data_IF_782883795453
#
_entry.id   IF_782883795453
#
_cell.length_a   1.000
_cell.length_b   1.000
_cell.length_c   1.000
_cell.angle_alpha   90.00
_cell.angle_beta   90.00
_cell.angle_gamma   90.00
#
_symmetry.space_group_name_H-M   'P 1'
#
loop_
_entity.id
_entity.type
_entity.pdbx_description
1 polymer ?
#
# COMPACT_ATOMS: atom_id res chain seq x y z
N UNK A 1 -38.44 34.15 8.23
CA UNK A 1 -37.30 35.25 8.12
C UNK A 1 -36.10 35.10 8.77
N UNK A 2 -35.07 34.52 8.56
CA UNK A 2 -34.01 34.00 9.75
C UNK A 2 -33.02 35.05 9.58
N UNK A 3 -32.37 36.51 10.03
CA UNK A 3 -31.36 37.25 9.02
C UNK A 3 -30.51 37.38 9.44
N UNK A 4 -28.92 36.39 8.64
CA UNK A 4 -28.11 36.14 8.37
C UNK A 4 -27.41 37.61 7.48
N UNK A 5 -27.25 38.63 8.43
CA UNK A 5 -26.99 39.69 7.71
C UNK A 5 -25.72 39.63 8.01
N UNK A 6 -24.76 39.71 6.84
CA UNK A 6 -22.94 40.02 6.65
C UNK A 6 -22.63 41.06 8.06
N UNK A 7 -22.06 40.16 9.31
CA UNK A 7 -21.48 41.07 10.11
C UNK A 7 -20.39 42.02 9.61
N UNK A 8 -20.82 43.23 9.95
CA UNK A 8 -19.68 44.50 9.71
C UNK A 8 -18.25 43.63 10.63
N UNK A 9 -17.39 44.32 9.85
CA UNK A 9 -15.61 43.69 10.21
C UNK A 9 -14.87 44.24 11.50
N UNK A 10 -16.03 44.79 12.44
CA UNK A 10 -15.29 45.90 13.81
C UNK A 10 -16.18 45.06 14.76
N UNK A 11 -16.25 43.90 15.31
CA UNK A 11 -16.75 43.33 16.76
C UNK A 11 -16.72 41.78 16.90
N UNK A 12 -15.66 41.76 18.06
CA UNK A 12 -15.08 40.90 18.96
C UNK A 12 -15.64 39.19 18.30
N UNK A 13 -15.16 38.57 17.20
CA UNK A 13 -15.52 37.19 15.98
C UNK A 13 -14.37 37.00 15.65
N UNK A 14 -14.49 35.32 15.53
CA UNK A 14 -13.38 35.01 14.14
C UNK A 14 -13.42 35.64 12.36
N UNK A 15 -12.71 36.25 12.41
CA UNK A 15 -12.60 36.83 11.08
C UNK A 15 -12.33 35.14 9.65
N UNK A 16 -12.92 35.59 8.93
CA UNK A 16 -13.26 34.67 7.99
C UNK A 16 -11.89 33.84 7.46
N UNK A 17 -10.33 34.62 7.34
CA UNK A 17 -9.08 34.55 6.74
C UNK A 17 -8.95 33.12 8.16
N UNK A 18 -8.90 33.74 9.20
CA UNK A 18 -8.83 32.91 10.49
C UNK A 18 -9.86 31.78 10.97
N UNK A 19 -11.21 31.50 10.44
CA UNK A 19 -11.91 30.73 10.37
C UNK A 19 -11.72 29.20 9.36
N UNK A 20 -11.39 30.02 7.71
CA UNK A 20 -10.53 29.24 6.99
C UNK A 20 -9.43 28.65 7.05
N UNK A 21 -8.70 29.10 7.90
CA UNK A 21 -7.02 28.49 8.15
C UNK A 21 -7.44 27.14 9.07
N UNK A 22 -8.26 27.42 10.01
CA UNK A 22 -8.70 26.46 11.32
C UNK A 22 -9.17 25.70 10.26
N UNK A 23 -10.27 25.57 9.80
CA UNK A 23 -11.20 24.46 8.78
C UNK A 23 -10.18 24.25 7.90
N UNK A 24 -9.04 24.26 7.46
CA UNK A 24 -8.05 23.97 6.51
C UNK A 24 -7.13 22.73 7.42
N UNK A 25 -7.34 23.01 8.42
CA UNK A 25 -6.31 22.06 9.40
C UNK A 25 -7.31 20.73 9.56
N UNK A 26 -8.70 20.62 9.21
CA UNK A 26 -9.37 19.41 9.34
C UNK A 26 -9.24 18.36 7.60
N UNK A 27 -8.65 17.68 7.21
CA UNK A 27 -8.84 17.03 6.37
C UNK A 27 -9.99 16.85 5.93
N UNK A 28 -10.23 16.46 4.25
CA UNK A 28 -11.49 15.91 4.21
C UNK A 28 -11.33 15.25 2.62
N UNK A 29 -12.32 13.79 2.49
CA UNK A 29 -11.83 13.41 1.20
C UNK A 29 -12.56 14.49 0.22
N UNK A 30 -12.25 14.44 -0.89
CA UNK A 30 -12.66 15.12 -1.80
C UNK A 30 -13.78 14.29 -2.97
N UNK A 31 -15.36 14.67 -2.77
CA UNK A 31 -16.88 14.17 -3.70
C UNK A 31 -17.17 14.89 -4.93
N UNK A 32 -17.45 14.15 -6.27
CA UNK A 32 -18.82 15.16 -7.09
C UNK A 32 -20.05 14.96 -6.24
N UNK A 33 -20.54 16.05 -5.81
CA UNK A 33 -21.85 16.30 -5.82
C UNK A 33 -22.64 16.19 -7.05
N UNK A 34 -24.01 15.68 -7.36
CA UNK A 34 -24.38 15.65 -8.57
C UNK A 34 -26.08 15.82 -8.42
N UNK A 35 -26.86 16.08 -9.53
CA UNK A 35 -28.08 16.38 -9.48
C UNK A 35 -28.51 16.35 -10.77
N UNK A 36 -29.92 15.54 -11.39
CA UNK A 36 -30.72 15.86 -12.98
C UNK A 36 -31.69 16.17 -12.31
N UNK A 37 -31.87 17.38 -13.38
CA UNK A 37 -33.20 17.97 -13.85
C UNK A 37 -33.91 17.84 -14.95
N UNK A 38 -34.74 18.39 -15.88
CA UNK A 38 -35.29 18.74 -17.05
C UNK A 38 -33.85 19.11 -18.07
N UNK A 39 -33.21 19.92 -17.69
CA UNK A 39 -32.40 20.87 -18.78
C UNK A 39 -31.23 19.63 -18.90
N UNK A 40 -31.01 18.72 -17.82
CA UNK A 40 -30.15 17.94 -17.86
C UNK A 40 -29.16 17.49 -16.59
N UNK A 41 -27.84 16.80 -16.93
CA UNK A 41 -26.86 16.67 -15.60
C UNK A 41 -26.16 17.95 -15.11
N UNK A 42 -25.99 18.14 -13.64
CA UNK A 42 -25.14 18.80 -13.03
C UNK A 42 -24.56 18.79 -11.62
N UNK A 43 -23.63 19.27 -11.46
CA UNK A 43 -22.67 18.43 -10.30
C UNK A 43 -21.28 19.70 -9.83
N UNK A 44 -21.00 19.33 -8.98
CA UNK A 44 -20.10 20.47 -8.24
C UNK A 44 -18.97 19.37 -7.15
N UNK A 45 -17.72 19.68 -7.35
CA UNK A 45 -16.84 18.93 -5.82
C UNK A 45 -17.46 19.60 -4.41
N UNK A 46 -17.71 19.02 -3.74
CA UNK A 46 -18.05 19.32 -2.16
C UNK A 46 -16.78 18.55 -1.28
N UNK A 47 -16.35 19.06 -0.60
CA UNK A 47 -15.85 18.57 0.68
C UNK A 47 -16.49 18.40 2.03
N UNK A 48 -17.53 19.27 2.11
CA UNK A 48 -18.63 19.16 2.77
C UNK A 48 -19.31 17.62 3.28
N UNK A 49 -19.28 16.84 2.72
CA UNK A 49 -19.86 15.55 2.90
C UNK A 49 -19.56 14.97 4.06
N UNK A 50 -20.12 14.31 4.75
CA UNK A 50 -20.04 13.68 6.10
C UNK A 50 -21.23 12.03 6.11
N UNK A 51 -21.28 11.38 6.81
CA UNK A 51 -22.12 10.23 7.36
C UNK A 51 -23.05 10.77 8.23
N UNK A 52 -24.27 10.34 8.27
CA UNK A 52 -25.49 11.19 9.95
C UNK A 52 -26.07 9.70 10.17
N UNK A 53 -26.34 9.28 9.47
CA UNK A 53 -27.27 7.85 10.66
C UNK A 53 -27.05 6.47 9.76
N UNK A 54 -26.70 5.03 10.68
CA UNK A 54 -26.47 4.19 9.82
C UNK A 54 -28.18 3.25 9.92
N UNK A 55 -29.06 3.82 10.03
CA UNK A 55 -30.37 2.86 10.16
C UNK A 55 -31.27 4.15 10.43
N UNK A 56 -32.36 4.88 9.72
CA UNK A 56 -32.00 4.32 8.46
C UNK A 56 -30.88 5.19 7.72
N UNK A 57 -30.20 4.68 6.48
CA UNK A 57 -28.91 5.32 5.93
C UNK A 57 -28.88 6.49 5.96
N UNK A 58 -28.23 7.51 5.99
CA UNK A 58 -28.36 8.93 5.92
C UNK A 58 -26.92 9.38 5.64
N UNK A 59 -26.77 10.65 5.14
CA UNK A 59 -25.93 11.21 4.53
C UNK A 59 -25.77 12.73 4.61
N UNK A 60 -25.07 13.75 4.56
CA UNK A 60 -25.55 15.30 4.30
C UNK A 60 -24.33 15.67 3.12
N UNK A 61 -24.91 16.86 2.54
CA UNK A 61 -24.11 17.85 2.12
C UNK A 61 -24.42 19.40 2.46
N UNK A 62 -23.17 20.18 2.18
CA UNK A 62 -23.16 21.49 2.81
C UNK A 62 -23.08 22.18 1.33
N UNK A 63 -24.32 22.58 0.91
CA UNK A 63 -24.34 23.54 -0.22
C UNK A 63 -24.43 24.80 -0.09
N UNK A 64 -23.63 26.32 -0.97
CA UNK A 64 -23.89 27.37 -0.30
C UNK A 64 -24.97 27.66 -1.53
N UNK A 65 -26.13 28.65 -1.01
CA UNK A 65 -26.91 29.14 -1.18
C UNK A 65 -26.96 29.78 -3.06
N UNK A 66 -25.61 30.38 -3.14
CA UNK A 66 -25.65 31.30 -4.34
C UNK A 66 -24.76 30.32 -5.63
N UNK A 67 -24.84 28.95 -5.52
CA UNK A 67 -24.17 28.38 -6.56
C UNK A 67 -25.39 27.59 -7.27
N UNK A 68 -25.13 26.83 -8.55
CA UNK A 68 -26.48 26.62 -9.39
C UNK A 68 -26.72 24.77 -8.30
N UNK A 69 -26.29 24.37 -8.38
CA UNK A 69 -26.16 23.06 -7.75
C UNK A 69 -26.99 23.22 -6.56
N UNK A 70 -27.01 24.22 -6.09
CA UNK A 70 -28.13 24.27 -4.46
C UNK A 70 -29.18 24.22 -4.86
N UNK A 71 -29.34 25.22 -5.88
CA UNK A 71 -31.01 25.16 -6.59
C UNK A 71 -31.46 24.27 -7.13
N UNK A 72 -30.50 23.74 -8.17
CA UNK A 72 -31.03 22.51 -8.59
C UNK A 72 -31.58 20.99 -7.70
N UNK A 73 -30.53 21.00 -6.77
CA UNK A 73 -30.64 20.15 -5.96
C UNK A 73 -31.99 19.84 -4.74
N UNK A 74 -32.33 21.31 -4.76
CA UNK A 74 -33.47 22.00 -3.77
C UNK A 74 -34.76 21.43 -4.85
N UNK A 75 -34.78 21.33 -6.28
CA UNK A 75 -35.87 21.37 -6.68
C UNK A 75 -35.94 20.39 -7.11
N UNK A 76 -34.76 19.05 -7.65
CA UNK A 76 -35.21 18.12 -7.88
C UNK A 76 -34.97 16.99 -6.76
N UNK A 77 -34.82 17.59 -5.61
CA UNK A 77 -34.74 16.25 -4.01
C UNK A 77 -34.58 15.33 -4.62
N UNK A 78 -33.39 15.14 -5.25
CA UNK A 78 -32.26 13.71 -5.53
C UNK A 78 -30.96 14.72 -5.86
N UNK A 79 -30.07 14.07 -5.64
CA UNK A 79 -28.37 14.01 -4.81
C UNK A 79 -27.72 12.56 -5.16
N UNK A 80 -26.66 12.90 -5.87
CA UNK A 80 -25.94 11.68 -5.89
C UNK A 80 -24.41 12.73 -5.35
N UNK A 81 -23.16 11.76 -4.71
CA UNK A 81 -22.22 11.63 -4.38
C UNK A 81 -21.22 10.62 -4.55
N UNK A 82 -20.50 11.15 -5.38
CA UNK A 82 -19.07 9.89 -6.68
C UNK A 82 -18.51 10.45 -5.23
N UNK A 83 -17.28 9.34 -4.67
CA UNK A 83 -16.24 10.11 -4.15
C UNK A 83 -14.90 9.55 -4.38
N UNK A 84 -14.10 10.74 -4.40
CA UNK A 84 -12.81 10.61 -5.51
C UNK A 84 -11.49 9.82 -5.02
N UNK A 85 -11.12 9.08 -6.06
CA UNK A 85 -9.59 8.46 -5.70
C UNK A 85 -8.37 9.31 -5.90
N UNK A 86 -6.81 9.43 -5.82
CA UNK A 86 -5.83 9.90 -5.57
C UNK A 86 -5.82 10.43 -7.22
N UNK A 87 -6.09 9.44 -8.02
CA UNK A 87 -5.74 9.70 -9.52
C UNK A 87 -6.85 10.76 -10.01
N UNK A 88 -8.00 10.64 -9.38
CA UNK A 88 -9.11 11.69 -10.36
C UNK A 88 -9.26 12.93 -9.79
N UNK A 89 -7.61 13.53 -9.59
CA UNK A 89 -7.65 15.37 -9.06
C UNK A 89 -8.22 15.95 -10.51
N UNK A 90 -7.71 15.32 -11.85
CA UNK A 90 -8.37 16.19 -12.81
C UNK A 90 -9.79 16.28 -12.78
N UNK A 91 -10.81 15.21 -12.51
CA UNK A 91 -12.06 15.14 -12.53
C UNK A 91 -13.22 16.46 -11.30
N UNK A 92 -12.23 16.02 -10.48
CA UNK A 92 -12.72 17.42 -9.06
C UNK A 92 -12.07 18.67 -9.38
N UNK A 93 -10.84 18.89 -9.86
CA UNK A 93 -10.83 20.42 -10.41
C UNK A 93 -11.98 21.11 -11.26
N UNK A 94 -11.88 19.82 -12.01
CA UNK A 94 -13.42 20.30 -13.55
C UNK A 94 -14.99 20.94 -12.25
N UNK A 95 -15.33 19.80 -11.62
CA UNK A 95 -16.62 20.00 -11.02
C UNK A 95 -16.33 21.29 -10.06
N UNK A 96 -14.73 21.50 -9.14
CA UNK A 96 -14.87 22.52 -8.84
C UNK A 96 -14.18 23.93 -10.05
N UNK A 97 -14.89 23.96 -11.17
CA UNK A 97 -14.85 25.03 -12.14
C UNK A 97 -13.35 25.89 -12.75
N UNK A 98 -12.37 24.81 -11.89
CA UNK A 98 -11.44 25.34 -12.00
C UNK A 98 -10.47 25.14 -13.91
N UNK A 99 -11.69 24.13 -14.51
CA UNK A 99 -11.34 24.00 -16.39
C UNK A 99 -12.72 24.29 -17.15
N UNK A 100 -12.75 25.13 -17.76
CA UNK A 100 -13.85 25.52 -18.39
C UNK A 100 -14.58 24.30 -19.50
N UNK A 101 -15.66 24.14 -20.28
CA UNK A 101 -16.39 23.30 -20.84
C UNK A 101 -16.86 22.33 -20.17
N UNK A 102 -17.77 21.05 -20.99
CA UNK A 102 -18.67 20.63 -20.44
C UNK A 102 -18.09 19.41 -19.07
N UNK A 103 -18.27 19.75 -18.35
CA UNK A 103 -18.11 18.82 -17.15
C UNK A 103 -17.82 17.14 -16.94
N UNK A 104 -18.96 16.45 -17.56
CA UNK A 104 -19.03 15.43 -17.81
C UNK A 104 -18.34 14.33 -18.57
N UNK A 105 -17.58 15.64 -19.51
CA UNK A 105 -17.16 15.21 -20.98
C UNK A 105 -16.01 14.12 -20.72
N UNK A 106 -15.88 12.73 -21.70
CA UNK A 106 -14.81 11.96 -21.53
C UNK A 106 -14.65 11.30 -20.48
N UNK A 107 -15.22 10.77 -19.70
CA UNK A 107 -15.41 10.07 -18.36
C UNK A 107 -17.07 9.28 -18.46
N UNK A 108 -16.59 8.20 -17.49
CA UNK A 108 -18.26 7.08 -17.26
C UNK A 108 -19.03 7.54 -16.69
N UNK A 109 -19.91 8.26 -16.85
CA UNK A 109 -21.04 8.69 -15.85
C UNK A 109 -22.55 8.12 -16.33
N UNK A 110 -23.00 7.33 -15.36
CA UNK A 110 -24.41 6.55 -15.43
C UNK A 110 -25.48 7.28 -14.52
N UNK A 111 -26.35 7.54 -15.28
CA UNK A 111 -27.93 7.23 -13.91
C UNK A 111 -27.79 6.53 -13.57
N UNK A 112 -27.80 6.58 -11.86
CA UNK A 112 -28.44 5.91 -10.43
C UNK A 112 -29.54 5.92 -10.21
N UNK A 113 -30.22 5.03 -9.90
CA UNK A 113 -31.39 5.09 -9.75
C UNK A 113 -32.98 6.65 -9.76
N UNK A 114 -32.52 7.03 -9.39
CA UNK A 114 -33.14 8.46 -8.96
C UNK A 114 -32.37 9.22 -9.93
N UNK A 115 -32.14 9.01 -10.93
CA UNK A 115 -31.54 9.34 -12.09
C UNK A 115 -30.47 10.73 -11.49
N UNK A 116 -29.82 10.78 -10.88
CA UNK A 116 -28.71 11.71 -10.51
C UNK A 116 -27.09 10.68 -11.13
N UNK A 117 -26.47 11.60 -11.86
CA UNK A 117 -25.34 11.31 -12.17
C UNK A 117 -24.71 10.73 -11.04
N UNK A 118 -24.01 9.73 -11.52
CA UNK A 118 -22.65 8.44 -10.61
C UNK A 118 -21.35 8.27 -12.05
N UNK A 119 -19.95 8.75 -10.58
CA UNK A 119 -18.67 8.33 -11.58
C UNK A 119 -18.96 6.82 -11.54
N UNK A 120 -18.23 5.86 -12.60
CA UNK A 120 -18.64 4.41 -12.59
C UNK A 120 -17.17 4.18 -11.74
N UNK A 121 -16.07 4.80 -12.39
CA UNK A 121 -14.75 4.60 -11.47
C UNK A 121 -14.28 5.40 -10.59
N UNK A 122 -15.41 5.60 -9.49
CA UNK A 122 -15.38 6.53 -8.33
C UNK A 122 -14.92 5.27 -7.06
N UNK A 123 -14.02 6.10 -6.33
CA UNK A 123 -14.37 4.76 -5.11
C UNK A 123 -15.05 4.41 -4.57
N UNK A 124 -16.35 5.30 -4.36
CA UNK A 124 -17.39 4.91 -4.30
C UNK A 124 -18.82 6.00 -4.39
N UNK A 125 -19.76 5.76 -4.47
CA UNK A 125 -21.12 6.29 -4.82
C UNK A 125 -22.23 6.15 -4.07
N UNK A 126 -23.10 6.77 -3.64
CA UNK A 126 -24.28 6.57 -3.02
C UNK A 126 -25.35 7.75 -3.67
N UNK A 127 -26.56 6.71 -4.11
CA UNK A 127 -27.56 7.60 -4.63
C UNK A 127 -28.67 8.05 -3.57
N UNK A 128 -29.33 9.29 -2.95
CA UNK A 128 -29.91 9.82 -2.29
C UNK A 128 -31.00 10.66 -2.35
N UNK A 129 -32.09 10.47 -1.89
CA UNK A 129 -33.42 11.21 -1.73
C UNK A 129 -32.97 12.24 -0.49
N UNK A 130 -33.55 13.59 -0.79
CA UNK A 130 -33.46 14.81 -0.25
C UNK A 130 -34.93 14.25 1.21
N UNK A 131 -34.10 14.45 2.49
CA UNK A 131 -35.31 14.01 3.41
C UNK A 131 -35.34 15.69 4.15
N UNK A 132 -34.23 16.49 4.31
CA UNK A 132 -34.08 17.41 4.83
C UNK A 132 -33.18 18.64 4.51
N UNK A 133 -33.92 19.49 4.50
CA UNK A 133 -32.71 20.52 4.32
C UNK A 133 -33.32 21.49 5.30
N UNK A 134 -31.90 21.78 5.73
CA UNK A 134 -31.46 22.68 7.17
C UNK A 134 -30.78 24.18 6.68
N UNK A 135 -31.31 25.41 7.06
CA UNK A 135 -30.04 26.68 7.08
C UNK A 135 -29.05 26.22 7.60
N UNK A 136 -27.95 26.45 6.87
CA UNK A 136 -26.65 26.64 7.59
C UNK A 136 -25.70 27.31 7.75
N UNK A 137 -25.77 28.75 7.73
CA UNK A 137 -25.90 30.62 7.56
C UNK A 137 -25.96 30.82 6.37
N UNK A 138 -24.87 30.78 5.38
CA UNK A 138 -24.55 31.10 3.87
C UNK A 138 -24.93 29.85 3.51
N UNK A 139 -25.12 28.39 3.62
CA UNK A 139 -25.05 27.26 2.92
C UNK A 139 -26.68 26.94 3.47
N UNK A 140 -27.34 25.53 2.61
CA UNK A 140 -27.89 24.70 3.23
C UNK A 140 -27.50 23.56 3.19
N UNK A 141 -27.54 22.99 4.77
CA UNK A 141 -27.31 21.34 5.03
C UNK A 141 -28.07 20.65 4.72
N UNK A 142 -28.31 19.47 3.00
CA UNK A 142 -29.01 18.95 2.50
C UNK A 142 -28.69 17.80 3.46
N UNK A 143 -29.72 16.79 3.92
CA UNK A 143 -29.72 15.40 4.52
C UNK A 143 -30.58 14.84 3.96
N UNK A 144 -29.88 13.71 3.39
CA UNK A 144 -30.40 12.45 2.19
C UNK A 144 -30.28 10.96 2.64
N UNK A 145 -31.84 10.69 2.49
CA UNK A 145 -31.49 8.89 2.52
C UNK A 145 -31.10 8.17 1.45
N UNK A 146 -29.96 7.52 2.08
CA UNK A 146 -29.32 6.53 0.95
C UNK A 146 -30.28 5.20 -0.04
N UNK A 147 -30.32 5.37 -0.67
CA UNK A 147 -31.67 5.04 -1.65
C UNK A 147 -30.87 3.45 -2.54
N UNK A 148 -30.05 3.86 -2.72
CA UNK A 148 -28.15 3.01 -3.74
C UNK A 148 -27.49 3.58 -3.56
N UNK A 149 -26.64 2.44 -3.20
CA UNK A 149 -24.42 2.48 -3.03
C UNK A 149 -24.01 1.27 -3.67
N UNK A 150 -22.88 1.67 -3.92
CA UNK A 150 -21.67 1.05 -4.24
C UNK A 150 -20.09 1.69 -4.50
N UNK A 151 -19.37 0.28 -4.22
CA UNK A 151 -17.81 0.65 -4.27
C UNK A 151 -17.47 0.34 -5.48
N UNK A 152 -17.11 0.47 -6.64
CA UNK A 152 -16.31 0.12 -7.60
C UNK A 152 -15.08 -0.30 -7.68
N UNK A 153 -14.06 0.56 -6.90
CA UNK A 153 -12.93 0.15 -6.31
C UNK A 153 -12.14 1.01 -5.18
N UNK A 154 -11.23 0.12 -4.97
CA UNK A 154 -10.46 0.19 -3.73
C UNK A 154 -8.69 0.68 -4.12
N UNK A 155 -8.98 2.48 -3.90
CA UNK A 155 -7.52 2.98 -4.18
C UNK A 155 -7.36 3.98 -3.05
N UNK A 156 -6.21 4.65 -2.83
CA UNK A 156 -5.96 5.55 -1.75
C UNK A 156 -7.25 7.19 -2.05
N UNK A 157 -7.94 7.32 -1.02
CA UNK A 157 -8.66 8.81 -1.65
C UNK A 157 -8.13 10.01 -2.11
N UNK A 158 -8.65 10.86 -2.71
CA UNK A 158 -8.18 12.25 -2.74
C UNK A 158 -8.56 12.69 -1.33
N UNK A 159 -7.45 13.23 -0.96
CA UNK A 159 -7.78 14.48 0.04
C UNK A 159 -7.71 16.22 -0.34
N UNK A 160 -8.40 16.81 0.54
CA UNK A 160 -8.58 18.34 0.30
C UNK A 160 -7.71 18.87 2.24
N UNK A 161 -6.68 19.58 1.86
CA UNK A 161 -6.08 19.89 3.36
C UNK A 161 -5.38 20.79 2.54
N UNK A 162 -5.49 22.01 4.19
CA UNK A 162 -4.93 23.11 3.90
C UNK A 162 -4.89 24.05 2.63
N UNK A 163 -6.07 24.03 2.09
CA UNK A 163 -6.55 24.57 0.53
C UNK A 163 -5.65 23.58 -0.47
N UNK A 164 -4.76 22.57 -0.20
CA UNK A 164 -4.07 21.82 -1.07
C UNK A 164 -4.89 20.36 -1.65
N UNK A 165 -4.58 19.72 -2.68
CA UNK A 165 -5.18 18.42 -2.85
C UNK A 165 -3.66 17.76 -2.59
N UNK A 166 -4.18 16.31 -2.02
CA UNK A 166 -2.90 15.53 -1.72
C UNK A 166 -3.79 13.91 -1.67
N UNK A 167 -3.15 13.11 -0.95
CA UNK A 167 -2.81 11.86 -0.70
C UNK A 167 -3.07 11.75 0.53
N UNK A 168 -3.69 10.33 1.29
CA UNK A 168 -2.97 10.04 2.53
C UNK A 168 -1.57 10.17 2.47
N UNK A 169 -0.85 10.85 2.96
CA UNK A 169 0.91 9.93 3.43
C UNK A 169 0.36 8.78 3.85
N UNK A 170 0.19 7.50 3.61
CA UNK A 170 0.36 6.52 4.51
C UNK A 170 1.07 6.77 5.75
N UNK A 171 0.89 6.17 6.93
CA UNK A 171 1.78 6.22 8.19
C UNK A 171 3.04 5.29 8.08
N UNK A 172 3.83 5.70 8.62
CA UNK A 172 5.26 4.50 8.29
C UNK A 172 4.44 3.42 9.35
N UNK A 173 4.42 2.32 9.38
CA UNK A 173 3.92 0.78 10.23
C UNK A 173 4.40 1.09 11.37
N UNK A 174 3.60 0.54 12.22
CA UNK A 174 4.14 0.19 13.57
C UNK A 174 5.47 -0.04 13.61
N UNK A 175 5.77 -1.25 12.99
CA UNK A 175 6.38 -2.18 13.26
C UNK A 175 6.86 -2.70 11.22
N UNK A 176 8.07 -2.93 11.54
CA UNK A 176 9.20 -4.08 10.03
C UNK A 176 9.01 -5.23 10.34
N UNK A 177 8.67 -5.97 9.55
CA UNK A 177 9.37 -7.65 9.67
C UNK A 177 10.28 -8.01 8.71
N UNK A 178 11.45 -8.89 9.14
CA UNK A 178 12.56 -8.66 8.23
C UNK A 178 12.39 -10.70 7.64
N UNK A 179 12.87 -10.83 6.52
CA UNK A 179 12.92 -12.62 6.18
C UNK A 179 14.35 -11.74 5.42
N UNK A 180 15.28 -13.28 5.25
CA UNK A 180 16.24 -13.24 4.16
C UNK A 180 16.65 -14.34 3.50
N UNK A 181 15.48 -14.41 2.15
CA UNK A 181 15.75 -15.58 1.73
C UNK A 181 17.08 -15.32 0.67
N UNK A 182 18.25 -14.30 0.74
CA UNK A 182 19.45 -14.26 -0.02
C UNK A 182 20.42 -15.00 0.60
N UNK A 183 20.30 -15.27 1.68
CA UNK A 183 22.18 -15.49 2.90
C UNK A 183 22.26 -16.71 2.72
N UNK A 184 21.36 -17.90 2.91
CA UNK A 184 21.67 -19.55 2.52
C UNK A 184 22.32 -19.31 0.91
N UNK A 185 21.17 -18.91 0.45
CA UNK A 185 21.94 -19.51 -1.36
C UNK A 185 22.95 -18.89 -1.28
N UNK A 186 23.75 -17.76 -0.92
CA UNK A 186 24.44 -17.33 -1.07
C UNK A 186 25.72 -17.98 -0.20
N UNK A 187 25.76 -18.39 0.20
CA UNK A 187 26.44 -19.09 1.05
C UNK A 187 27.01 -20.57 0.86
N UNK A 188 25.98 -20.95 0.38
CA UNK A 188 26.17 -22.21 -0.46
C UNK A 188 26.84 -22.32 -1.91
N UNK A 189 26.04 -21.09 -2.67
CA UNK A 189 27.06 -20.43 -4.03
C UNK A 189 28.41 -20.43 -3.67
N UNK A 190 28.97 -20.18 -2.49
CA UNK A 190 30.00 -19.73 -2.15
C UNK A 190 30.95 -21.06 -1.78
N UNK A 191 30.19 -21.90 -1.35
CA UNK A 191 30.65 -23.44 -0.62
C UNK A 191 31.22 -23.82 -1.74
N UNK A 192 30.57 -23.78 -2.83
CA UNK A 192 30.60 -24.77 -4.28
C UNK A 192 31.37 -23.97 -4.82
N UNK A 193 32.22 -22.58 -5.01
CA UNK A 193 32.68 -21.96 -5.38
C UNK A 193 34.77 -23.00 -5.52
N UNK A 194 34.83 -23.10 -6.55
CA UNK A 194 36.55 -23.60 -6.81
C UNK A 194 37.21 -22.51 -7.39
N UNK A 195 38.21 -22.34 -6.33
CA UNK A 195 39.39 -21.17 -6.46
C UNK A 195 40.51 -21.40 -5.90
N UNK A 196 42.05 -20.55 -5.91
CA UNK A 196 42.75 -20.18 -5.08
C UNK A 196 42.85 -19.38 -4.08
N UNK A 197 41.96 -19.19 -2.96
CA UNK A 197 41.56 -18.66 -2.33
C UNK A 197 40.80 -19.58 -0.86
N UNK A 198 41.57 -19.96 -0.03
CA UNK A 198 40.80 -21.12 0.94
C UNK A 198 39.68 -20.32 1.43
N UNK A 199 38.10 -20.74 0.97
CA UNK A 199 36.94 -20.85 1.57
C UNK A 199 37.28 -20.99 2.98
N UNK A 200 36.88 -19.89 3.85
CA UNK A 200 37.15 -20.11 5.52
C UNK A 200 35.67 -20.80 5.40
N UNK A 201 34.81 -20.66 4.48
CA UNK A 201 33.28 -21.30 4.57
C UNK A 201 32.82 -22.97 4.89
N UNK A 202 32.86 -23.23 5.96
CA UNK A 202 32.33 -24.71 5.66
C UNK A 202 31.00 -24.53 6.33
N UNK A 203 30.59 -26.38 5.78
CA UNK A 203 29.17 -26.73 6.23
C UNK A 203 28.54 -26.39 7.52
N UNK A 204 29.26 -26.49 8.60
CA UNK A 204 29.22 -25.88 9.85
C UNK A 204 29.34 -24.79 10.11
N UNK A 205 29.61 -23.96 9.85
CA UNK A 205 30.01 -22.83 9.69
C UNK A 205 28.58 -22.33 8.87
N UNK A 206 28.31 -22.50 7.86
CA UNK A 206 27.35 -22.47 7.52
C UNK A 206 26.15 -22.12 8.38
N UNK A 207 26.20 -23.43 8.72
CA UNK A 207 24.78 -24.05 9.89
C UNK A 207 24.22 -22.93 11.06
N UNK A 208 25.89 -23.06 11.99
CA UNK A 208 25.91 -22.12 12.78
C UNK A 208 25.26 -20.86 12.83
N UNK A 209 25.80 -20.33 11.46
CA UNK A 209 25.95 -18.37 11.03
C UNK A 209 24.38 -18.38 11.19
N UNK A 210 23.32 -19.42 10.13
CA UNK A 210 21.76 -19.34 9.91
C UNK A 210 21.04 -19.44 11.06
N UNK A 211 21.80 -20.28 11.85
CA UNK A 211 21.04 -20.09 13.31
C UNK A 211 21.05 -19.54 13.92
N UNK A 212 22.47 -18.54 14.60
CA UNK A 212 22.30 -17.02 14.79
C UNK A 212 21.12 -16.19 14.20
N UNK A 213 21.32 -16.26 13.09
CA UNK A 213 20.06 -15.23 12.27
C UNK A 213 19.09 -15.59 12.82
N UNK A 214 18.50 -16.62 12.24
CA UNK A 214 17.24 -17.01 13.18
C UNK A 214 16.85 -16.68 14.25
N UNK A 215 17.90 -16.66 15.14
CA UNK A 215 17.69 -16.49 16.36
C UNK A 215 17.84 -15.13 17.06
N UNK A 216 18.24 -14.38 16.26
CA UNK A 216 18.08 -12.95 15.92
C UNK A 216 16.98 -12.20 15.94
N UNK A 217 15.88 -13.53 15.38
CA UNK A 217 14.46 -13.34 14.96
C UNK A 217 14.42 -13.08 13.27
N UNK A 218 15.73 -13.28 12.69
CA UNK A 218 15.10 -13.31 11.12
C UNK A 218 14.33 -14.51 10.34
N UNK A 219 13.22 -13.95 9.86
CA UNK A 219 12.70 -15.62 8.82
C UNK A 219 13.74 -15.57 7.38
N UNK A 220 14.30 -16.96 7.86
CA UNK A 220 15.21 -17.39 6.84
C UNK A 220 14.34 -18.25 5.69
N UNK A 221 15.23 -18.38 4.33
CA UNK A 221 14.95 -19.11 3.33
C UNK A 221 15.66 -20.57 3.54
N UNK A 222 15.16 -21.53 3.78
CA UNK A 222 16.25 -22.63 3.49
C UNK A 222 16.11 -23.45 2.65
N UNK A 223 17.33 -24.66 2.34
CA UNK A 223 16.92 -25.65 1.00
C UNK A 223 15.93 -26.56 1.78
N UNK A 224 15.03 -26.85 0.44
CA UNK A 224 14.03 -28.07 0.48
C UNK A 224 14.34 -29.50 1.55
N UNK A 225 16.00 -29.59 0.68
CA UNK A 225 16.36 -30.61 1.67
C UNK A 225 16.62 -30.69 3.09
N UNK A 226 16.54 -31.10 4.50
CA UNK A 226 17.50 -31.19 5.46
C UNK A 226 18.89 -31.31 5.15
N UNK A 227 19.20 -30.76 5.94
CA UNK A 227 20.69 -30.80 5.84
C UNK A 227 21.52 -30.89 7.29
N UNK A 228 22.18 -32.06 7.45
CA UNK A 228 22.92 -32.03 9.19
C UNK A 228 23.19 -30.70 9.76
N UNK A 229 22.90 -29.98 10.78
CA UNK A 229 22.88 -28.66 11.11
C UNK A 229 22.41 -27.40 10.99
N UNK A 230 21.46 -27.36 9.74
CA UNK A 230 20.30 -26.09 9.26
C UNK A 230 19.42 -25.95 10.59
N UNK A 231 19.17 -24.87 11.23
CA UNK A 231 18.19 -24.27 11.78
C UNK A 231 16.56 -25.04 11.77
N UNK A 232 15.97 -25.53 12.77
CA UNK A 232 14.71 -26.05 12.03
C UNK A 232 13.66 -24.74 11.41
N UNK A 233 12.72 -25.04 11.00
CA UNK A 233 12.08 -23.76 10.76
C UNK A 233 12.27 -23.10 9.40
N UNK A 234 11.80 -21.63 9.39
CA UNK A 234 11.97 -21.00 7.92
C UNK A 234 11.18 -21.50 6.97
N UNK A 235 11.61 -20.43 5.85
CA UNK A 235 10.29 -20.91 4.55
C UNK A 235 11.53 -21.91 3.58
N UNK A 236 10.53 -22.58 2.60
CA UNK A 236 11.16 -23.31 1.37
C UNK A 236 10.58 -22.70 -0.12
N UNK A 237 12.03 -22.62 -0.64
CA UNK A 237 11.40 -22.45 -2.03
C UNK A 237 11.51 -23.81 -2.92
N UNK A 238 10.12 -23.82 -3.38
CA UNK A 238 9.98 -25.26 -4.14
C UNK A 238 9.20 -24.35 -5.78
N UNK A 239 9.73 -25.75 -6.37
CA UNK A 239 9.66 -25.10 -8.11
C UNK A 239 8.10 -26.15 -8.96
N UNK A 240 7.99 -27.43 -8.16
CA UNK A 240 6.74 -27.93 -8.57
C UNK A 240 6.40 -28.64 -7.55
N UNK A 241 5.44 -29.32 -8.12
CA UNK A 241 4.47 -30.41 -7.38
C UNK A 241 5.53 -31.42 -6.43
N UNK A 242 6.81 -32.07 -7.26
CA UNK A 242 7.63 -32.86 -6.76
C UNK A 242 8.11 -32.94 -5.77
N UNK A 243 8.36 -31.68 -5.57
CA UNK A 243 9.45 -30.78 -4.57
C UNK A 243 9.05 -31.14 -2.62
N UNK A 244 7.56 -30.74 -2.98
CA UNK A 244 6.54 -30.60 -1.80
C UNK A 244 6.97 -32.06 -0.76
N UNK A 245 7.26 -32.79 -1.20
CA UNK A 245 7.61 -34.01 -0.58
C UNK A 245 9.02 -34.15 0.12
N UNK A 246 10.01 -33.07 -0.11
CA UNK A 246 11.02 -32.61 0.25
C UNK A 246 11.15 -32.19 0.96
N UNK A 247 10.23 -30.82 1.47
CA UNK A 247 9.55 -30.01 2.64
C UNK A 247 9.52 -30.49 4.01
N UNK A 248 10.05 -29.97 4.81
CA UNK A 248 10.45 -29.98 6.01
C UNK A 248 8.80 -30.00 6.57
N UNK A 249 8.71 -30.72 7.36
CA UNK A 249 7.42 -30.82 8.38
C UNK A 249 6.92 -29.55 9.20
N UNK A 250 8.55 -29.25 9.47
CA UNK A 250 8.37 -27.96 10.80
C UNK A 250 8.68 -26.43 10.11
N UNK A 251 8.68 -26.70 8.75
CA UNK A 251 8.40 -25.22 7.55
C UNK A 251 7.39 -24.74 8.13
N UNK A 252 7.95 -23.42 8.11
CA UNK A 252 7.16 -22.54 8.54
C UNK A 252 6.26 -21.58 7.35
N UNK A 253 6.54 -21.61 6.23
CA UNK A 253 6.47 -21.33 4.93
C UNK A 253 6.71 -22.27 3.63
N UNK A 254 5.72 -22.42 2.65
CA UNK A 254 6.44 -22.77 1.40
C UNK A 254 6.68 -21.35 0.34
N UNK A 255 7.62 -20.91 -0.26
CA UNK A 255 7.73 -19.97 -1.16
C UNK A 255 7.65 -20.83 -3.02
N UNK A 256 6.87 -20.09 -3.93
CA UNK A 256 5.99 -20.39 -4.58
C UNK A 256 6.53 -19.24 -5.83
N UNK A 257 7.30 -19.18 -6.93
CA UNK A 257 7.22 -18.19 -7.89
C UNK A 257 6.48 -17.79 -8.71
N UNK A 258 5.41 -17.31 -9.06
CA UNK A 258 4.66 -16.96 -9.78
C UNK A 258 4.90 -17.66 -11.26
N UNK A 259 3.86 -17.80 -11.88
CA UNK A 259 4.36 -19.04 -13.59
C UNK A 259 2.91 -20.03 -13.84
N UNK A 260 2.75 -20.69 -14.94
CA UNK A 260 2.13 -21.74 -15.23
C UNK A 260 1.95 -22.51 -14.00
N UNK A 261 1.04 -23.05 -14.00
CA UNK A 261 0.67 -23.87 -12.40
C UNK A 261 1.08 -23.49 -11.02
N UNK A 262 0.96 -21.96 -10.65
CA UNK A 262 1.56 -21.68 -9.49
C UNK A 262 0.70 -21.53 -8.11
N UNK A 263 -0.81 -21.37 -8.99
CA UNK A 263 -2.20 -21.78 -7.98
C UNK A 263 -2.57 -22.88 -7.62
N UNK A 264 -2.81 -23.71 -8.66
CA UNK A 264 -2.58 -25.35 -8.35
C UNK A 264 -1.36 -25.45 -6.99
N UNK A 265 -0.02 -25.06 -6.80
CA UNK A 265 0.96 -25.58 -6.31
C UNK A 265 0.64 -25.08 -4.80
N UNK A 266 0.15 -23.43 -5.11
CA UNK A 266 -0.53 -22.60 -3.89
C UNK A 266 -1.27 -23.77 -3.11
N UNK A 267 -2.44 -24.37 -3.95
CA UNK A 267 -3.37 -25.64 -3.41
C UNK A 267 -3.20 -26.34 -2.82
N UNK A 268 -2.22 -27.07 -3.40
CA UNK A 268 -1.38 -28.34 -2.56
C UNK A 268 -1.02 -27.98 -1.91
N UNK A 269 0.19 -26.85 -1.35
CA UNK A 269 1.10 -26.45 -0.21
C UNK A 269 -0.08 -26.37 0.73
N UNK A 270 -1.31 -25.84 0.51
CA UNK A 270 -2.01 -25.56 1.60
C UNK A 270 -3.06 -26.69 2.71
N UNK A 271 -3.00 -27.12 1.45
CA UNK A 271 -3.97 -28.86 1.20
C UNK A 271 -2.82 -29.74 2.82
N UNK A 272 -1.46 -29.51 2.67
CA UNK A 272 -0.02 -30.57 3.12
C UNK A 272 -0.01 -29.43 4.50
N UNK A 273 -0.76 -28.23 4.96
CA UNK A 273 -0.98 -27.77 6.23
C UNK A 273 0.08 -26.06 6.12
N UNK A 274 0.95 -26.44 5.47
CA UNK A 274 2.05 -24.95 5.10
C UNK A 274 1.58 -23.85 4.63
N UNK A 275 1.85 -22.24 5.42
CA UNK A 275 1.35 -21.28 5.16
C UNK A 275 2.13 -21.26 3.48
N UNK A 276 1.38 -21.09 2.37
CA UNK A 276 1.96 -20.29 1.22
C UNK A 276 2.15 -18.79 1.00
N UNK A 277 3.62 -18.41 0.49
CA UNK A 277 3.94 -17.48 0.09
C UNK A 277 4.47 -17.15 -1.12
N UNK A 278 3.51 -16.46 -1.63
CA UNK A 278 3.47 -16.03 -3.48
C UNK A 278 4.54 -15.33 -4.11
N UNK A 279 5.67 -15.36 -5.07
CA UNK A 279 6.89 -14.64 -5.16
C UNK A 279 6.90 -13.83 -6.59
N UNK A 280 6.43 -13.14 -7.12
CA UNK A 280 6.56 -12.07 -8.43
C UNK A 280 7.98 -11.12 -8.34
N UNK A 281 8.93 -12.65 -9.64
CA UNK A 281 10.00 -11.61 -10.11
C UNK A 281 10.03 -10.45 -10.69
N UNK A 282 11.26 -9.71 -10.51
CA UNK A 282 11.24 -8.66 -11.51
C UNK A 282 10.00 -7.62 -11.70
N UNK A 283 9.44 -7.30 -10.30
CA UNK A 283 8.24 -6.56 -9.76
C UNK A 283 8.19 -5.51 -10.19
N UNK A 284 9.20 -4.50 -10.11
CA UNK A 284 9.63 -3.09 -10.27
C UNK A 284 10.22 -2.54 -11.67
N UNK A 285 9.61 -3.79 -12.91
CA UNK A 285 9.62 -3.15 -13.91
C UNK A 285 8.73 -2.57 -14.50
N UNK A 286 9.18 -1.34 -15.46
CA UNK A 286 8.15 -0.38 -16.03
C UNK A 286 7.13 -0.88 -16.77
N UNK A 287 7.34 -2.21 -17.61
CA UNK A 287 6.50 -2.69 -18.52
C UNK A 287 5.95 -3.86 -18.11
N UNK A 288 6.00 -4.35 -16.35
CA UNK A 288 5.62 -5.21 -16.21
C UNK A 288 4.13 -4.98 -14.98
N UNK A 289 3.93 -3.59 -15.50
CA UNK A 289 2.66 -3.05 -14.30
C UNK A 289 1.53 -4.09 -14.35
N UNK A 290 1.03 -4.21 -15.09
CA UNK A 290 -0.05 -4.99 -15.53
C UNK A 290 0.00 -6.60 -15.02
N UNK A 291 0.91 -7.19 -15.63
CA UNK A 291 1.73 -8.66 -15.65
C UNK A 291 1.63 -9.07 -13.81
N UNK A 292 2.28 -8.41 -12.72
CA UNK A 292 2.69 -7.79 -11.91
C UNK A 292 1.40 -7.73 -10.96
N UNK A 293 -0.11 -7.36 -11.37
CA UNK A 293 -0.77 -6.87 -10.78
C UNK A 293 -1.94 -7.97 -10.77
N UNK A 294 -1.70 -8.38 -12.02
CA UNK A 294 -2.35 -10.37 -12.46
C UNK A 294 -1.68 -11.11 -11.75
N UNK A 295 -0.32 -11.24 -11.43
CA UNK A 295 0.01 -12.13 -10.41
C UNK A 295 -0.42 -12.07 -8.78
N UNK A 296 -0.30 -11.11 -8.42
CA UNK A 296 -0.85 -10.50 -7.36
C UNK A 296 -2.14 -11.09 -7.01
N UNK A 297 -3.15 -10.89 -8.26
CA UNK A 297 -4.60 -11.15 -7.78
C UNK A 297 -4.65 -13.27 -7.95
N UNK A 298 -3.76 -13.46 -8.87
CA UNK A 298 -4.00 -15.26 -8.70
C UNK A 298 -3.24 -15.21 -7.59
N UNK A 299 -2.19 -14.92 -7.30
CA UNK A 299 -1.51 -15.50 -6.11
C UNK A 299 -2.20 -15.48 -4.57
N UNK A 300 -3.48 -14.21 -4.62
CA UNK A 300 -3.91 -13.78 -3.65
C UNK A 300 -5.18 -14.86 -3.47
N UNK A 301 -5.71 -15.07 -4.62
CA UNK A 301 -6.70 -15.81 -4.80
C UNK A 301 -7.13 -17.24 -4.93
N UNK A 302 -5.43 -17.57 -4.83
CA UNK A 302 -5.26 -18.83 -4.68
C UNK A 302 -4.74 -19.55 -3.42
N UNK A 303 -4.97 -18.40 -2.30
CA UNK A 303 -4.73 -18.23 -0.66
C UNK A 303 -3.26 -17.99 -0.29
N UNK A 304 -2.49 -17.72 -0.85
CA UNK A 304 -1.62 -17.00 -0.35
C UNK A 304 -1.40 -16.03 1.03
N UNK A 305 -0.51 -16.75 2.21
CA UNK A 305 -0.89 -15.98 3.10
C UNK A 305 0.49 -14.48 3.11
N UNK A 306 0.98 -14.83 2.48
CA UNK A 306 2.07 -13.53 1.68
C UNK A 306 1.93 -13.55 0.03
N UNK A 307 2.39 -12.24 -0.53
CA UNK A 307 2.92 -11.76 -1.77
C UNK A 307 4.29 -11.40 -1.86
N UNK A 308 5.75 -11.81 -1.96
CA UNK A 308 6.69 -11.05 -2.08
C UNK A 308 6.82 -10.51 -3.45
N UNK A 309 7.23 -9.40 -4.04
CA UNK A 309 7.16 -8.29 -4.71
C UNK A 309 8.86 -8.38 -4.69
N UNK A 310 9.45 -8.85 -5.91
CA UNK A 310 11.30 -9.01 -5.93
C UNK A 310 11.38 -7.83 -7.36
N UNK A 311 12.64 -7.15 -6.74
CA UNK A 311 13.25 -6.25 -7.66
C UNK A 311 14.50 -7.06 -8.33
N UNK A 312 14.11 -7.24 -9.60
CA UNK A 312 15.09 -7.36 -10.75
C UNK A 312 16.60 -6.53 -10.58
N UNK A 313 17.37 -7.10 -11.33
CA UNK A 313 18.32 -6.32 -11.81
C UNK A 313 18.68 -5.09 -12.09
N UNK A 314 17.53 -4.43 -12.79
CA UNK A 314 17.37 -3.39 -13.19
C UNK A 314 16.89 -2.39 -11.82
N UNK A 315 17.50 -1.18 -11.45
CA UNK A 315 17.15 -0.27 -10.47
C UNK A 315 15.54 0.67 -10.15
N UNK A 316 15.02 -0.06 -9.85
CA UNK A 316 13.35 0.60 -9.58
C UNK A 316 13.64 2.45 -8.99
N UNK A 317 12.64 2.84 -9.70
CA UNK A 317 11.93 4.31 -9.77
C UNK A 317 11.41 4.14 -8.60
N UNK A 318 11.65 5.31 -7.34
CA UNK A 318 10.82 5.60 -6.37
C UNK A 318 9.25 5.26 -6.84
N UNK A 319 8.95 6.25 -7.46
CA UNK A 319 7.49 6.50 -7.92
C UNK A 319 6.88 5.77 -8.78
N UNK A 320 7.40 4.28 -9.78
CA UNK A 320 6.99 3.44 -10.09
C UNK A 320 6.59 2.64 -9.01
N UNK A 321 7.71 2.17 -8.03
CA UNK A 321 7.49 1.25 -6.73
C UNK A 321 6.38 2.09 -6.11
N UNK A 322 6.51 3.17 -5.55
CA UNK A 322 5.02 3.70 -5.08
C UNK A 322 3.41 3.29 -5.83
N UNK A 323 3.67 3.84 -6.76
CA UNK A 323 3.01 3.87 -7.67
C UNK A 323 1.73 2.22 -8.29
N UNK A 324 3.34 1.09 -8.29
CA UNK A 324 2.54 -0.52 -8.45
C UNK A 324 2.41 -1.22 -6.60
N UNK A 325 2.93 -0.36 -5.78
CA UNK A 325 2.58 -0.54 -4.05
C UNK A 325 1.39 -0.61 -4.17
N UNK A 326 0.82 0.66 -4.03
CA UNK A 326 -0.44 1.39 -3.76
C UNK A 326 -1.52 0.27 -4.18
N UNK A 327 -1.14 -0.34 -5.45
CA UNK A 327 -2.43 -1.01 -6.32
C UNK A 327 -2.23 -2.28 -5.39
N UNK A 328 -1.24 -3.05 -5.49
CA UNK A 328 -1.25 -3.96 -4.69
C UNK A 328 -1.79 -4.67 -3.53
N UNK A 329 -1.56 -3.61 -3.02
CA UNK A 329 -1.88 -3.44 -1.34
C UNK A 329 -3.52 -3.31 -1.54
N UNK A 330 -4.02 -2.49 -2.36
CA UNK A 330 -5.25 -2.47 -1.80
C UNK A 330 -5.83 -3.40 -3.04
N UNK A 331 -5.44 -4.05 -3.68
CA UNK A 331 -6.20 -5.36 -4.60
C UNK A 331 -6.23 -6.41 -3.60
N UNK A 332 -4.70 -6.84 -2.63
CA UNK A 332 -4.73 -8.13 -2.25
C UNK A 332 -5.16 -8.31 -0.77
N UNK A 333 -5.04 -6.69 -0.22
CA UNK A 333 -6.15 -7.25 1.21
C UNK A 333 -7.07 -8.04 1.09
N UNK A 334 -6.85 -9.11 2.53
CA UNK A 334 -6.18 -8.89 3.58
C UNK A 334 -4.37 -9.32 3.42
N UNK A 335 -3.63 -9.91 2.05
CA UNK A 335 -2.98 -10.98 2.31
C UNK A 335 -1.69 -9.61 2.14
N UNK A 336 -0.76 -10.44 2.92
CA UNK A 336 0.73 -9.22 2.96
C UNK A 336 1.28 -8.72 1.95
N UNK A 337 1.89 -8.03 1.38
CA UNK A 337 3.03 -7.58 0.82
C UNK A 337 3.92 -7.66 1.52
N UNK A 338 5.17 -8.33 0.73
CA UNK A 338 7.02 -8.37 1.20
C UNK A 338 7.40 -8.09 -0.26
N UNK A 339 8.45 -7.06 0.15
CA UNK A 339 8.81 -6.81 -1.04
C UNK A 339 10.68 -7.29 -0.44
N UNK A 340 11.34 -7.20 -1.92
CA UNK A 340 12.51 -7.80 -2.31
C UNK A 340 13.14 -6.71 -2.93
N UNK A 341 14.24 -5.55 -1.89
CA UNK A 341 14.94 -4.70 -2.45
C UNK A 341 16.13 -4.73 -3.16
N UNK A 342 16.89 -4.33 -3.96
CA UNK A 342 18.12 -4.02 -4.12
C UNK A 342 18.94 -2.65 -3.91
N UNK A 343 20.27 -2.70 -3.39
CA UNK A 343 21.08 -1.45 -3.22
C UNK A 343 21.70 -1.51 -4.11
N UNK A 344 20.71 -0.91 -5.44
CA UNK A 344 21.26 -0.57 -6.93
C UNK A 344 21.48 1.40 -7.03
N UNK A 345 22.47 1.44 -6.90
CA UNK A 345 22.84 2.94 -6.80
C UNK A 345 22.55 4.07 -6.14
N UNK A 346 22.16 3.11 -4.58
CA UNK A 346 21.98 3.80 -3.63
C UNK A 346 20.83 4.24 -3.59
N UNK A 347 19.84 3.48 -4.08
CA UNK A 347 18.19 3.73 -4.27
C UNK A 347 17.61 3.15 -3.24
N UNK A 348 18.41 1.47 -2.42
CA UNK A 348 18.03 0.66 -1.48
C UNK A 348 16.65 1.38 -0.64
N UNK A 349 17.34 2.38 0.38
CA UNK A 349 17.09 2.80 1.43
C UNK A 349 15.80 3.65 1.10
N UNK A 350 16.32 4.31 -0.12
CA UNK A 350 14.66 5.53 -0.55
C UNK A 350 13.71 4.84 -1.26
N UNK A 351 13.96 3.40 -1.71
CA UNK A 351 12.96 2.22 -2.08
C UNK A 351 12.33 1.66 -0.83
N UNK A 352 13.20 1.07 -0.08
CA UNK A 352 12.39 0.72 1.55
C UNK A 352 11.01 1.86 2.49
N UNK A 353 11.79 2.94 2.52
CA UNK A 353 11.15 4.11 2.72
C UNK A 353 9.99 4.40 2.17
N UNK A 354 9.88 4.21 0.83
CA UNK A 354 8.93 4.63 -0.11
C UNK A 354 7.96 2.97 -0.05
N UNK A 355 8.39 1.79 0.48
CA UNK A 355 7.21 0.72 0.39
C UNK A 355 7.27 0.84 1.80
N UNK A 356 7.49 1.39 2.62
CA UNK A 356 7.01 1.47 4.48
C UNK A 356 5.61 2.49 4.11
N UNK A 357 5.68 3.81 3.35
CA UNK A 357 4.75 4.79 2.50
C UNK A 357 4.02 4.75 1.75
N UNK A 358 3.78 2.88 1.05
CA UNK A 358 2.68 2.15 0.48
C UNK A 358 1.84 1.06 1.49
N UNK A 359 2.72 0.90 2.43
CA UNK A 359 1.78 0.15 3.39
C UNK A 359 2.16 -0.98 3.29
N UNK A 360 3.55 -1.30 2.98
CA UNK A 360 4.32 -2.70 3.41
C UNK A 360 5.23 -2.67 4.29
N UNK A 361 5.05 -3.74 5.14
CA UNK A 361 5.55 -3.86 6.43
C UNK A 361 6.52 -5.17 6.58
N UNK A 362 6.59 -6.24 5.41
CA UNK A 362 7.51 -6.99 5.38
C UNK A 362 8.74 -6.38 4.30
N UNK A 363 9.80 -7.12 4.55
CA UNK A 363 10.70 -6.69 4.00
C UNK A 363 11.88 -8.18 4.03
N UNK A 364 11.87 -8.15 3.06
CA UNK A 364 13.31 -9.20 2.43
C UNK A 364 14.49 -8.97 2.11
N UNK A 365 15.76 -8.65 2.63
CA UNK A 365 16.79 -8.19 3.22
C UNK A 365 17.73 -9.38 2.49
N UNK A 366 18.60 -8.69 3.10
CA UNK A 366 20.19 -10.20 3.10
C UNK A 366 20.99 -9.29 4.10
N UNK A 367 21.46 -9.91 5.17
CA UNK A 367 22.37 -10.06 5.83
C UNK A 367 23.92 -9.45 5.21
N UNK A 368 24.53 -8.31 5.35
CA UNK A 368 25.77 -7.74 4.80
C UNK A 368 25.51 -7.24 3.19
N UNK A 369 24.07 -7.71 2.87
CA UNK A 369 23.82 -7.36 0.92
C UNK A 369 24.69 -8.60 0.56
N UNK A 370 25.14 -9.50 0.88
CA UNK A 370 25.72 -10.02 0.20
C UNK A 370 25.85 -11.03 -1.01
N UNK A 371 24.28 -10.48 -1.50
CA UNK A 371 23.76 -11.19 -2.91
C UNK A 371 23.63 -9.88 -3.68
N UNK A 372 23.24 -8.45 -3.26
CA UNK A 372 23.08 -7.64 -3.39
C UNK A 372 21.43 -6.97 -3.69
N UNK A 373 21.20 -7.90 -2.68
CA UNK A 373 19.71 -7.36 -2.02
C UNK A 373 20.28 -6.09 -0.68
N UNK A 374 19.38 -5.40 -0.73
CA UNK A 374 19.07 -4.57 0.51
C UNK A 374 19.62 -5.29 1.55
N UNK A 375 20.54 -4.30 2.24
CA UNK A 375 21.47 -4.93 3.27
C UNK A 375 20.30 -4.72 4.97
N UNK A 376 20.91 -5.70 5.70
CA UNK A 376 19.45 -5.77 6.74
C UNK A 376 19.73 -5.09 7.25
N UNK A 377 21.16 -4.58 7.54
CA UNK A 377 21.97 -3.83 9.13
C UNK A 377 21.30 -2.40 8.57
N UNK A 378 21.34 -1.85 7.14
CA UNK A 378 21.00 -0.18 7.10
C UNK A 378 19.56 -0.26 7.07
N UNK A 379 18.56 -1.13 6.46
CA UNK A 379 17.19 -1.68 6.82
C UNK A 379 16.96 -1.08 8.48
N UNK A 380 17.38 -1.98 9.45
CA UNK A 380 17.41 -1.96 10.65
C UNK A 380 17.84 -0.12 11.18
N UNK A 381 19.26 -0.12 10.79
CA UNK A 381 19.36 1.54 11.03
C UNK A 381 18.07 2.27 10.33
N UNK A 382 17.64 2.46 9.21
CA UNK A 382 16.90 3.35 8.49
C UNK A 382 15.20 3.30 9.55
N UNK A 383 14.48 2.16 10.34
CA UNK A 383 13.59 1.49 10.81
C UNK A 383 13.84 1.92 12.19
N UNK A 384 15.18 2.46 13.01
CA UNK A 384 15.42 2.92 13.97
C UNK A 384 15.26 4.62 14.34
N UNK A 385 16.02 5.09 12.83
CA UNK A 385 16.08 6.57 12.71
C UNK A 385 14.37 7.10 12.32
N UNK A 386 13.62 5.89 11.71
CA UNK A 386 12.00 6.11 11.74
C UNK A 386 10.92 6.12 12.37
N UNK A 387 11.59 5.35 13.78
CA UNK A 387 10.74 4.81 15.21
C UNK A 387 9.55 3.66 14.57
N UNK A 388 10.28 3.12 13.76
CA UNK A 388 9.79 1.78 13.42
C UNK A 388 10.21 0.84 14.21
N UNK A 389 9.22 -0.01 15.09
CA UNK A 389 9.65 -1.33 15.83
C UNK A 389 10.14 -2.44 14.54
N UNK A 390 11.12 -3.27 15.47
CA UNK A 390 11.75 -4.60 14.67
C UNK A 390 11.76 -5.72 15.48
N UNK A 391 10.96 -6.67 15.32
CA UNK A 391 10.97 -7.57 16.37
C UNK A 391 12.30 -8.47 16.47
N UNK A 392 13.39 -7.75 16.23
CA UNK A 392 14.88 -8.19 15.64
C UNK A 392 15.94 -7.88 16.56
N UNK A 393 16.59 -8.97 17.40
CA UNK A 393 17.56 -8.85 17.89
C UNK A 393 19.06 -8.12 17.57
N UNK A 394 19.08 -6.56 17.63
CA UNK A 394 20.10 -5.78 17.04
C UNK A 394 21.47 -6.59 17.49
N UNK A 395 21.44 -6.61 18.74
CA UNK A 395 23.10 -6.72 18.83
C UNK A 395 23.35 -8.39 18.17
N UNK A 396 22.06 -9.60 18.84
CA UNK A 396 22.40 -10.82 17.98
C UNK A 396 22.95 -10.57 16.64
N UNK A 397 22.12 -9.99 15.74
CA UNK A 397 22.09 -9.85 14.20
C UNK A 397 23.59 -8.88 13.68
N UNK A 398 24.22 -7.99 14.27
CA UNK A 398 25.40 -7.79 14.48
C UNK A 398 26.64 -8.11 14.59
N UNK A 399 26.53 -9.76 15.99
CA UNK A 399 27.50 -10.70 16.20
C UNK A 399 27.00 -11.66 14.77
N UNK A 400 26.18 -11.74 14.40
CA UNK A 400 26.34 -12.56 13.32
C UNK A 400 26.99 -11.89 11.81
N UNK A 401 26.47 -10.33 11.76
CA UNK A 401 27.34 -9.66 10.37
C UNK A 401 28.80 -10.22 10.42
N UNK A 402 29.33 -9.96 12.16
CA UNK A 402 30.61 -9.87 11.96
C UNK A 402 31.54 -11.56 11.57
N UNK A 403 30.50 -12.03 12.02
CA UNK A 403 31.28 -13.56 11.56
C UNK A 403 31.11 -14.07 10.32
N UNK A 404 29.49 -13.32 9.35
CA UNK A 404 29.67 -13.32 8.28
C UNK A 404 30.59 -12.90 7.37
N UNK A 405 31.06 -11.46 8.11
CA UNK A 405 32.39 -10.74 7.21
C UNK A 405 33.93 -11.53 7.39
N UNK A 406 34.10 -12.74 8.80
CA UNK A 406 35.61 -13.81 8.73
C UNK A 406 34.70 -14.69 7.67
N UNK A 407 33.52 -15.21 8.01
CA UNK A 407 33.67 -16.17 6.87
C UNK A 407 33.58 -16.10 5.33
N UNK A 408 33.23 -14.83 4.59
CA UNK A 408 32.65 -14.32 3.51
C UNK A 408 34.22 -14.14 3.58
N UNK A 409 34.93 -13.56 3.85
CA UNK A 409 36.73 -13.30 3.73
C UNK A 409 36.44 -11.90 2.78
N UNK A 410 36.05 -10.95 2.73
CA UNK A 410 36.01 -9.86 2.36
C UNK A 410 35.07 -8.95 2.95
N UNK A 411 35.11 -7.33 3.20
CA UNK A 411 34.29 -6.72 3.61
C UNK A 411 33.15 -6.63 2.93
N UNK A 412 31.86 -6.66 3.66
CA UNK A 412 30.39 -7.16 3.57
C UNK A 412 29.98 -5.61 2.53
N UNK A 413 29.35 -5.56 1.79
CA UNK A 413 28.55 -4.54 1.27
C UNK A 413 27.93 -3.32 2.09
N UNK A 414 27.44 -4.22 3.34
CA UNK A 414 26.66 -3.32 4.02
C UNK A 414 27.89 -2.08 4.53
N UNK A 415 27.06 -1.30 5.03
CA UNK A 415 27.28 0.29 5.49
C UNK A 415 27.07 0.76 6.78
N UNK A 416 26.00 -0.04 7.12
CA UNK A 416 25.71 0.04 8.73
C UNK A 416 26.18 -0.45 10.01
N UNK A 417 26.96 -1.70 9.83
CA UNK A 417 27.54 -1.91 10.50
C UNK A 417 29.24 -1.71 10.66
N UNK A 418 29.41 -0.60 10.01
CA UNK A 418 30.70 -0.15 10.26
C UNK A 418 30.62 1.53 11.26
N UNK A 419 29.73 1.95 11.47
CA UNK A 419 29.43 3.16 12.39
C UNK A 419 28.92 2.78 13.81
N UNK A 420 28.58 1.55 14.05
CA UNK A 420 28.57 1.25 15.42
C UNK A 420 29.92 0.37 15.85
N UNK A 421 30.98 1.38 15.94
CA UNK A 421 32.53 1.28 16.88
C UNK A 421 32.44 2.36 17.48
#
# INVERSE_FOLDING_TARGET
MFPYAKRKADAVGVDSQTFRAVLGQWPTGVAVVTTTTADGWHGMTASSFSSVSLDPPMVLVCLARGIHTHTLVERSGVFAVSILGKDQAGIGHRFAGHTPGDRFAGQDWTAAPTGAPVLEDALAWLDCRVAHAYPGGDHTIFVGEVTAAHVPRRTAPLLFHSRAWGQLADPLPESAVIADTGLAAALHRRLRAHGTAPSRVSPDGVAGLLGRVRAAGVRLRLPPVPHEGLPPGGSVLVEDEAELDLVPPDAEAVEIVDGPGAAELVRAVLLRGHAAVGRVPDAFRADRRADVLAAADRLAAAGCAEIALDQGPAAASPLHLRGLLQDVVARTRPVTPRVRLRDSRGLGLVNALTAMKSGVRHFDVTLGGVDGGLCAEDMLFLAAQLEVATPIDRAALAAASAELEAIWGAALPGRANRIAS
#
